data_IF_342391093989
#
_entry.id   IF_342391093989
#
_cell.length_a   1.000
_cell.length_b   1.000
_cell.length_c   1.000
_cell.angle_alpha   90.00
_cell.angle_beta   90.00
_cell.angle_gamma   90.00
#
_symmetry.space_group_name_H-M   'P 1'
#
loop_
_entity.id
_entity.type
_entity.pdbx_description
1 polymer ?
#
# COMPACT_ATOMS: atom_id res chain seq x y z
N UNK A 1 29.09 0.62 -34.84
CA UNK A 1 28.17 -0.57 -34.94
C UNK A 1 27.83 -0.70 -33.12
N UNK A 2 26.52 0.17 -32.79
CA UNK A 2 25.78 0.54 -31.69
C UNK A 2 25.08 0.38 -31.48
N UNK A 3 24.03 -0.63 -31.93
CA UNK A 3 22.76 -0.94 -31.65
C UNK A 3 22.80 -2.22 -30.80
N UNK A 4 23.65 -3.26 -30.46
CA UNK A 4 23.68 -4.33 -29.46
C UNK A 4 23.95 -3.47 -28.41
N UNK A 5 24.32 -2.93 -27.64
CA UNK A 5 24.69 -2.67 -26.60
C UNK A 5 22.78 -2.05 -25.63
N UNK A 6 22.13 -1.48 -26.06
CA UNK A 6 20.52 -1.43 -25.56
C UNK A 6 19.72 -2.68 -25.39
N UNK A 7 19.86 -3.44 -26.25
CA UNK A 7 19.27 -4.43 -26.27
C UNK A 7 18.98 -5.51 -24.88
N UNK A 8 20.79 -5.52 -23.97
CA UNK A 8 21.49 -6.28 -23.15
C UNK A 8 20.69 -5.76 -21.87
N UNK A 9 20.82 -4.07 -22.00
CA UNK A 9 20.27 -3.53 -20.64
C UNK A 9 18.58 -4.09 -20.29
N UNK A 10 17.94 -3.74 -21.87
CA UNK A 10 16.49 -4.02 -21.69
C UNK A 10 16.20 -5.41 -20.62
N UNK A 11 16.78 -6.47 -21.13
CA UNK A 11 16.88 -7.72 -21.33
C UNK A 11 17.14 -8.01 -19.55
N UNK A 12 18.01 -7.62 -19.07
CA UNK A 12 18.24 -7.05 -17.60
C UNK A 12 17.91 -6.69 -16.91
N UNK A 13 16.89 -5.57 -17.26
CA UNK A 13 16.13 -4.91 -16.19
C UNK A 13 14.38 -6.06 -16.23
N UNK A 14 14.26 -5.95 -17.50
CA UNK A 14 12.98 -6.90 -17.55
C UNK A 14 13.00 -8.44 -16.08
N UNK A 15 14.58 -8.98 -16.08
CA UNK A 15 14.70 -10.05 -15.55
C UNK A 15 14.34 -9.84 -13.76
N UNK A 16 15.33 -8.67 -13.55
CA UNK A 16 15.07 -7.98 -12.17
C UNK A 16 13.84 -7.52 -12.27
N UNK A 17 12.74 -7.03 -12.79
CA UNK A 17 11.28 -7.37 -12.16
C UNK A 17 10.67 -7.89 -11.83
N UNK A 18 11.18 -9.25 -12.79
CA UNK A 18 10.30 -10.48 -13.12
C UNK A 18 11.02 -11.18 -11.29
N UNK A 19 12.23 -11.07 -10.91
CA UNK A 19 12.34 -11.44 -9.74
C UNK A 19 12.54 -11.18 -8.62
N UNK A 20 11.87 -9.43 -8.22
CA UNK A 20 11.18 -8.60 -7.46
C UNK A 20 9.88 -9.61 -6.73
N UNK A 21 10.45 -9.88 -5.36
CA UNK A 21 9.57 -10.32 -4.54
C UNK A 21 8.52 -9.28 -4.64
N UNK A 22 6.99 -10.13 -4.45
CA UNK A 22 5.96 -9.51 -4.37
C UNK A 22 6.21 -8.35 -3.12
N UNK A 23 5.92 -7.22 -3.12
CA UNK A 23 6.15 -5.77 -2.29
C UNK A 23 4.55 -6.49 -1.18
N UNK A 24 5.05 -7.07 0.01
CA UNK A 24 4.43 -7.35 1.26
C UNK A 24 3.92 -5.78 1.69
N UNK A 25 3.04 -5.11 1.48
CA UNK A 25 2.79 -4.17 2.56
C UNK A 25 2.42 -4.18 4.18
N UNK A 26 3.67 -4.65 4.39
CA UNK A 26 3.75 -4.90 5.47
C UNK A 26 3.25 -4.06 6.65
N UNK A 27 2.24 -4.15 6.82
CA UNK A 27 1.46 -3.43 8.13
C UNK A 27 2.11 -3.86 8.91
N UNK A 28 2.73 -3.36 10.40
CA UNK A 28 3.33 -3.55 11.47
C UNK A 28 2.52 -4.18 12.41
N UNK A 29 2.66 -5.27 13.32
CA UNK A 29 1.64 -5.33 14.44
C UNK A 29 1.34 -4.51 15.01
N UNK A 30 -0.02 -4.48 14.78
CA UNK A 30 -1.27 -4.06 15.45
C UNK A 30 -2.25 -4.04 16.29
N UNK A 31 -3.20 -3.51 17.16
CA UNK A 31 -3.99 -4.02 18.00
C UNK A 31 -5.14 -4.34 16.70
N UNK A 32 -6.45 -5.06 17.12
CA UNK A 32 -7.48 -4.52 16.10
C UNK A 32 -8.12 -3.24 16.50
N UNK A 33 -9.36 -3.01 15.38
CA UNK A 33 -9.39 -1.64 15.75
C UNK A 33 -8.77 -0.42 15.65
N UNK A 34 -7.26 -0.36 15.20
CA UNK A 34 -6.48 0.74 14.40
C UNK A 34 -6.31 1.22 12.98
N UNK A 35 -6.99 -0.02 12.07
CA UNK A 35 -7.15 0.05 10.96
C UNK A 35 -8.54 1.00 10.83
N UNK A 36 -8.68 2.14 9.85
CA UNK A 36 -10.05 2.14 9.01
C UNK A 36 -9.63 1.48 8.20
N UNK A 37 -11.01 1.36 7.47
CA UNK A 37 -10.81 0.19 6.03
C UNK A 37 -12.24 1.05 5.18
N UNK A 38 -11.55 2.33 4.49
CA UNK A 38 -12.25 2.89 3.06
C UNK A 38 -12.47 1.84 2.07
N UNK A 39 -13.31 2.88 1.08
CA UNK A 39 -14.18 1.77 0.50
C UNK A 39 -13.00 1.54 -1.11
N UNK A 40 -12.21 1.80 -1.23
CA UNK A 40 -11.17 1.66 -1.87
C UNK A 40 -9.56 1.48 -1.15
N UNK A 41 -9.19 1.99 0.07
CA UNK A 41 -8.22 1.56 0.61
C UNK A 41 -8.43 1.34 2.24
N UNK A 42 -7.20 1.34 2.70
CA UNK A 42 -6.88 1.34 4.41
C UNK A 42 -6.03 2.04 4.93
N UNK A 43 -5.97 3.06 6.07
CA UNK A 43 -5.21 3.30 6.66
C UNK A 43 -5.22 3.90 8.42
N UNK A 44 -4.39 4.21 8.73
CA UNK A 44 -4.27 4.14 10.23
C UNK A 44 -5.44 5.02 10.50
N UNK A 45 -6.21 4.39 11.72
CA UNK A 45 -7.72 5.56 12.34
C UNK A 45 -6.77 6.78 12.40
N UNK A 46 -7.76 7.69 13.17
CA UNK A 46 -7.17 9.26 13.59
C UNK A 46 -7.26 7.91 15.31
N UNK A 47 -8.19 8.18 15.96
CA UNK A 47 -8.91 7.41 16.88
C UNK A 47 -9.33 6.13 17.04
N UNK A 48 -8.38 5.09 17.22
CA UNK A 48 -8.32 3.52 17.83
C UNK A 48 -10.05 3.33 18.30
N UNK A 49 -10.66 2.10 18.28
CA UNK A 49 -11.35 1.89 18.87
C UNK A 49 -12.60 0.69 18.76
N UNK A 50 -13.39 0.52 19.17
CA UNK A 50 -14.22 -1.08 18.31
C UNK A 50 -14.47 -1.59 17.27
N UNK A 51 -13.92 -2.29 16.82
CA UNK A 51 -14.03 -3.06 15.68
C UNK A 51 -15.17 -2.97 15.05
N UNK A 52 -15.58 -2.62 13.71
CA UNK A 52 -16.76 -2.31 13.39
C UNK A 52 -17.61 -0.82 13.51
N UNK A 53 -16.67 0.33 14.14
CA UNK A 53 -17.23 1.40 14.33
C UNK A 53 -16.78 1.92 13.41
N UNK A 54 -17.33 3.36 13.28
CA UNK A 54 -16.81 4.38 12.57
C UNK A 54 -15.94 4.97 12.50
N UNK A 55 -15.11 5.12 11.87
CA UNK A 55 -14.15 5.92 11.89
C UNK A 55 -13.55 7.01 10.50
N UNK A 56 -12.42 7.85 10.95
CA UNK A 56 -11.37 8.54 9.89
C UNK A 56 -10.17 8.73 9.89
N UNK A 57 -9.73 8.59 8.79
CA UNK A 57 -8.34 9.25 8.75
C UNK A 57 -8.21 10.13 7.34
N UNK A 58 -6.77 11.02 7.68
CA UNK A 58 -6.47 12.04 6.41
C UNK A 58 -5.58 10.98 5.68
N UNK A 59 -5.91 10.87 4.50
CA UNK A 59 -5.05 10.34 3.07
C UNK A 59 -4.54 11.91 2.59
N UNK A 60 -3.43 12.10 1.92
CA UNK A 60 -2.38 13.24 1.20
C UNK A 60 -3.24 13.44 -0.15
N UNK A 61 -3.88 12.66 -0.84
CA UNK A 61 -4.30 12.59 -2.02
C UNK A 61 -6.03 12.64 -1.61
N UNK A 62 -6.97 12.38 -0.56
CA UNK A 62 -8.00 12.67 -0.82
C UNK A 62 -8.66 13.25 0.56
N UNK A 63 -7.92 13.76 1.49
CA UNK A 63 -8.36 14.42 2.46
C UNK A 63 -8.61 13.56 3.54
N UNK A 64 -9.77 13.94 4.38
CA UNK A 64 -10.51 13.23 5.32
C UNK A 64 -11.20 12.46 4.96
N UNK A 65 -11.66 10.75 5.27
CA UNK A 65 -11.90 9.94 4.25
C UNK A 65 -12.79 9.17 5.74
N UNK A 66 -14.26 8.41 5.52
CA UNK A 66 -14.71 8.11 6.63
C UNK A 66 -14.66 6.31 6.18
N UNK A 67 -14.82 5.30 7.15
CA UNK A 67 -14.77 4.21 6.98
C UNK A 67 -14.61 3.43 8.46
N UNK A 68 -14.48 2.45 8.12
CA UNK A 68 -15.01 0.95 9.59
C UNK A 68 -13.68 0.34 9.88
N UNK A 69 -13.86 0.51 11.31
CA UNK A 69 -12.92 0.13 12.26
C UNK A 69 -12.74 -1.61 11.49
N UNK A 70 -11.59 -2.11 11.37
CA UNK A 70 -11.34 -3.35 11.87
C UNK A 70 -10.01 -3.65 12.43
#
# INVERSE_FOLDING_TARGET
>A
MTFGQCFSIAAVLLTALALAPPAQAQVPPHTPGTICFAPTFWCWAETPGPVGATCQCYSPETGWVWGTLG
#
